data_IF_763984143378
#
_entry.id   IF_763984143378
#
_cell.length_a   1.000
_cell.length_b   1.000
_cell.length_c   1.000
_cell.angle_alpha   90.00
_cell.angle_beta   90.00
_cell.angle_gamma   90.00
#
_symmetry.space_group_name_H-M   'P 1'
#
loop_
_entity.id
_entity.type
_entity.pdbx_description
1 polymer ?
#
# COMPACT_ATOMS: atom_id res chain seq x y z
N UNK A 1 5.38 4.70 7.47
CA UNK A 1 5.83 5.06 8.72
C UNK A 1 5.85 6.62 8.31
N UNK A 2 6.74 7.34 8.31
CA UNK A 2 6.76 8.68 8.41
C UNK A 2 6.08 9.93 7.38
N UNK A 3 5.49 9.39 6.37
CA UNK A 3 4.25 9.60 5.60
C UNK A 3 2.90 9.75 6.15
N UNK A 4 2.78 8.43 6.89
CA UNK A 4 1.47 8.23 7.54
C UNK A 4 1.50 9.28 8.94
N UNK A 5 2.48 9.58 9.37
CA UNK A 5 2.62 10.39 10.80
C UNK A 5 2.23 12.02 10.43
N UNK A 6 3.05 12.28 9.29
CA UNK A 6 3.25 13.70 8.63
C UNK A 6 2.97 14.18 7.40
N UNK A 7 2.42 13.16 6.69
CA UNK A 7 2.16 13.77 4.97
C UNK A 7 3.05 13.65 4.56
N UNK A 8 4.10 14.61 4.09
CA UNK A 8 4.95 15.11 3.51
C UNK A 8 6.03 14.44 3.65
N UNK A 9 6.82 13.72 2.93
CA UNK A 9 8.85 13.44 3.63
C UNK A 9 9.56 14.59 3.02
N UNK A 10 9.25 15.15 2.41
CA UNK A 10 9.91 16.83 2.07
C UNK A 10 8.94 17.95 2.72
N UNK A 11 9.87 18.53 3.59
CA UNK A 11 9.08 19.63 4.64
C UNK A 11 10.19 20.68 5.12
N UNK A 12 11.06 20.69 3.62
CA UNK A 12 12.37 21.85 3.32
C UNK A 12 13.64 21.10 3.24
N UNK A 13 13.85 19.92 3.64
CA UNK A 13 15.00 19.15 3.05
C UNK A 13 15.32 19.09 1.82
N UNK A 14 16.74 19.38 1.40
CA UNK A 14 16.76 19.44 -0.20
C UNK A 14 16.81 18.19 -0.90
N UNK A 15 15.97 18.34 -1.95
CA UNK A 15 15.74 17.82 -2.65
C UNK A 15 17.04 17.47 -4.29
N UNK A 16 17.41 15.81 -4.41
CA UNK A 16 18.29 16.15 -5.01
C UNK A 16 18.24 16.62 -6.03
N UNK A 17 17.04 16.33 -7.09
CA UNK A 17 16.51 16.40 -8.61
C UNK A 17 16.63 17.95 -8.96
N UNK A 18 15.68 18.90 -7.90
CA UNK A 18 15.74 20.07 -7.87
C UNK A 18 16.61 21.27 -7.44
N UNK A 19 17.80 20.25 -6.72
CA UNK A 19 19.19 21.16 -5.99
C UNK A 19 18.39 22.30 -5.21
N UNK A 20 17.40 22.30 -4.41
CA UNK A 20 17.06 23.28 -3.50
C UNK A 20 16.16 22.32 -2.51
N UNK A 21 16.33 23.19 -1.70
CA UNK A 21 14.71 22.69 -0.48
C UNK A 21 13.42 22.57 -0.86
N UNK A 22 12.86 21.32 -0.75
CA UNK A 22 11.26 21.18 -1.34
C UNK A 22 10.16 20.89 0.07
N UNK A 23 9.77 21.33 -0.25
CA UNK A 23 7.92 21.45 0.50
C UNK A 23 8.24 22.60 1.41
N UNK A 24 7.43 22.33 2.74
CA UNK A 24 7.30 23.48 4.09
C UNK A 24 6.63 22.33 4.80
N UNK A 25 7.19 22.36 6.28
CA UNK A 25 5.99 21.94 7.26
C UNK A 25 4.22 21.76 7.52
N UNK A 26 4.34 20.63 8.06
CA UNK A 26 2.67 20.32 7.47
C UNK A 26 2.25 19.49 8.51
N UNK A 27 3.19 19.26 9.74
CA UNK A 27 3.12 19.05 11.03
C UNK A 27 1.54 19.41 11.53
N UNK A 28 1.31 20.61 11.41
CA UNK A 28 -0.52 20.84 11.97
C UNK A 28 -1.56 20.22 11.19
N UNK A 29 -1.40 20.10 9.62
CA UNK A 29 -2.21 19.66 9.32
C UNK A 29 -2.51 18.40 9.52
N UNK A 30 -3.91 18.02 9.24
CA UNK A 30 -4.86 16.48 9.71
C UNK A 30 -4.07 15.67 8.57
N UNK A 31 -4.60 14.44 9.02
CA UNK A 31 -3.94 13.43 7.75
C UNK A 31 -5.04 13.53 6.60
N UNK A 32 -6.38 13.74 7.27
CA UNK A 32 -7.07 13.63 5.57
C UNK A 32 -6.75 14.94 4.49
N UNK A 33 -6.23 15.73 4.85
CA UNK A 33 -5.93 16.59 4.13
C UNK A 33 -4.40 15.97 3.09
N UNK A 34 -4.06 15.25 2.91
CA UNK A 34 -3.37 14.57 2.10
C UNK A 34 -4.00 13.26 1.67
N UNK A 35 -3.98 13.27 0.45
CA UNK A 35 -4.51 12.21 -0.85
C UNK A 35 -3.55 11.32 -1.04
N UNK A 36 -3.64 9.76 -0.44
CA UNK A 36 -2.70 9.37 -0.85
C UNK A 36 -3.28 7.99 -1.92
N UNK A 37 -2.22 7.75 -2.62
CA UNK A 37 -2.66 6.41 -4.03
C UNK A 37 -1.26 5.40 -3.70
N UNK A 38 -1.56 4.45 -4.42
CA UNK A 38 -0.69 3.29 -4.83
C UNK A 38 -0.26 3.52 -6.56
N UNK A 39 -1.40 4.35 -7.20
CA UNK A 39 -1.58 4.03 -8.36
C UNK A 39 -2.51 5.64 -8.72
N UNK A 40 -1.98 6.08 -9.92
CA UNK A 40 -2.78 7.22 -10.38
C UNK A 40 -2.58 6.85 -11.70
N UNK A 41 -3.19 8.03 -12.85
CA UNK A 41 -2.66 8.25 -14.57
C UNK A 41 -1.46 8.12 -14.60
N UNK A 42 -0.76 9.16 -13.80
CA UNK A 42 0.46 9.25 -13.98
C UNK A 42 1.73 8.44 -13.67
N UNK A 43 1.54 7.34 -12.20
CA UNK A 43 2.23 6.14 -12.16
C UNK A 43 2.27 5.69 -13.05
N UNK A 44 0.92 5.26 -13.13
CA UNK A 44 1.09 3.75 -14.56
C UNK A 44 1.78 4.27 -15.88
N UNK A 45 1.01 5.58 -16.53
CA UNK A 45 0.99 5.87 -17.84
C UNK A 45 2.49 6.46 -18.24
N UNK A 46 3.22 7.12 -17.05
CA UNK A 46 4.63 7.24 -17.42
C UNK A 46 5.62 6.09 -16.89
N UNK A 47 5.33 4.99 -17.07
CA UNK A 47 6.42 3.67 -17.40
C UNK A 47 5.64 3.08 -18.79
N UNK A 48 7.14 2.96 -19.46
CA UNK A 48 6.84 2.30 -20.66
C UNK A 48 6.07 1.35 -21.07
N UNK A 49 5.61 0.37 -20.21
CA UNK A 49 4.54 -0.58 -20.95
C UNK A 49 3.08 -0.39 -20.08
N UNK A 50 2.94 0.84 -19.20
CA UNK A 50 1.74 1.31 -18.63
C UNK A 50 1.22 0.05 -17.67
N UNK A 51 1.82 -0.78 -16.75
CA UNK A 51 1.84 -1.74 -15.84
C UNK A 51 1.54 -1.34 -14.61
N UNK A 52 0.06 -1.63 -13.97
CA UNK A 52 -0.31 -1.57 -13.13
C UNK A 52 0.70 -2.32 -11.59
N UNK A 53 0.35 -1.64 -10.72
CA UNK A 53 1.63 -2.13 -9.36
C UNK A 53 1.60 -4.14 -9.07
N UNK A 54 0.03 -4.60 -9.35
CA UNK A 54 -0.06 -5.71 -9.15
C UNK A 54 1.06 -6.56 -10.57
N UNK A 55 1.20 -6.35 -11.12
CA UNK A 55 1.93 -6.38 -12.39
C UNK A 55 3.49 -6.43 -12.29
N UNK A 56 3.85 -5.74 -11.20
CA UNK A 56 5.44 -4.86 -11.28
C UNK A 56 5.32 -6.35 -9.53
N UNK A 57 4.77 -6.54 -8.57
CA UNK A 57 5.31 -6.71 -7.48
C UNK A 57 4.81 -8.44 -7.46
N UNK A 58 4.81 -8.69 -6.11
CA UNK A 58 4.30 -10.30 -5.73
C UNK A 58 2.91 -10.15 -5.38
N UNK A 59 2.07 -11.25 -5.54
CA UNK A 59 0.35 -11.12 -4.77
C UNK A 59 0.37 -10.57 -3.41
N UNK A 60 1.25 -11.32 -2.57
CA UNK A 60 1.54 -10.86 -1.24
C UNK A 60 1.42 -9.68 -0.96
N UNK A 61 3.37 -8.89 -1.21
CA UNK A 61 3.25 -7.39 -1.57
C UNK A 61 2.19 -6.79 -2.01
N UNK A 62 1.29 -6.83 -3.20
CA UNK A 62 0.37 -6.12 -3.23
C UNK A 62 -0.90 -6.21 -2.22
N UNK A 63 -1.04 -7.02 -1.86
CA UNK A 63 -2.86 -7.09 -0.83
C UNK A 63 -1.44 -6.57 0.10
N UNK A 64 -0.33 -6.31 0.79
CA UNK A 64 -0.29 -5.72 2.00
C UNK A 64 0.11 -4.48 1.81
N UNK A 65 0.35 -3.63 0.81
CA UNK A 65 0.19 -2.61 0.39
C UNK A 65 -0.88 -1.96 0.13
N UNK A 66 -2.04 -2.80 -0.56
CA UNK A 66 -3.13 -2.42 -0.59
C UNK A 66 -3.95 -2.58 0.74
N UNK A 67 -3.63 -2.82 1.81
CA UNK A 67 -4.15 -2.27 3.14
C UNK A 67 -3.99 -1.26 3.77
N UNK A 68 -2.55 -0.92 3.80
CA UNK A 68 -1.77 0.06 3.93
C UNK A 68 -2.10 1.15 3.71
N UNK A 69 -2.44 1.14 2.39
CA UNK A 69 -2.84 2.45 1.21
C UNK A 69 -4.51 3.19 2.28
N UNK A 70 -5.43 1.58 2.17
CA UNK A 70 -6.74 1.81 2.49
C UNK A 70 -7.01 1.82 4.41
N UNK A 71 -5.78 1.51 5.04
CA UNK A 71 -6.21 1.96 6.66
C UNK A 71 -5.23 3.06 6.86
N UNK A 72 -3.99 3.41 6.16
CA UNK A 72 -3.54 4.44 6.93
C UNK A 72 -4.45 5.90 6.96
N UNK A 73 -3.78 6.69 7.60
CA UNK A 73 -5.01 7.83 8.09
C UNK A 73 -5.05 8.84 7.18
N UNK A 74 -4.09 8.86 6.03
CA UNK A 74 -4.57 9.78 4.60
C UNK A 74 -5.81 9.54 4.14
N UNK A 75 -6.22 10.19 3.03
CA UNK A 75 -7.60 10.42 1.89
C UNK A 75 -7.19 8.82 0.92
N UNK A 76 -7.04 8.10 1.00
CA UNK A 76 -7.28 6.90 -0.12
C UNK A 76 -7.80 7.39 -1.15
N UNK A 77 -6.91 6.89 -2.24
CA UNK A 77 -7.51 7.27 -3.71
C UNK A 77 -7.05 6.03 -4.88
N UNK A 78 -8.13 5.40 -4.84
CA UNK A 78 -7.96 4.26 -5.86
C UNK A 78 -8.09 5.03 -7.61
N UNK A 79 -6.84 4.32 -8.49
CA UNK A 79 -6.94 4.22 -9.88
C UNK A 79 -8.47 3.46 -10.34
N UNK A 80 -8.96 3.73 -11.42
CA UNK A 80 -9.75 2.68 -11.76
C UNK A 80 -9.45 1.20 -12.57
N UNK A 81 -10.03 0.08 -12.23
CA UNK A 81 -9.53 -0.99 -12.29
C UNK A 81 -8.67 -1.66 -11.07
N UNK A 82 -8.01 -1.05 -10.17
CA UNK A 82 -7.63 -1.13 -9.21
C UNK A 82 -7.81 -2.17 -8.00
N UNK A 83 -9.37 -1.99 -7.98
CA UNK A 83 -10.14 -2.58 -6.63
C UNK A 83 -10.35 -4.15 -7.67
N UNK A 84 -10.02 -4.58 -9.07
CA UNK A 84 -10.10 -5.80 -9.25
C UNK A 84 -9.21 -6.57 -10.50
N UNK A 85 -7.72 -5.49 -9.78
CA UNK A 85 -6.76 -5.43 -10.11
C UNK A 85 -6.44 -6.53 -11.91
N UNK A 86 -7.02 -4.99 -12.35
CA UNK A 86 -7.40 -5.07 -13.96
C UNK A 86 -6.23 -5.45 -14.88
N UNK A 87 -6.36 -6.50 -15.96
CA UNK A 87 -5.07 -6.83 -16.13
C UNK A 87 -4.58 -5.59 -17.56
N UNK A 88 -5.63 -5.00 -18.22
CA UNK A 88 -5.65 -3.96 -18.99
C UNK A 88 -4.41 -3.05 -18.70
N UNK A 89 -3.40 -2.35 -19.33
CA UNK A 89 -2.41 -1.62 -19.10
C UNK A 89 -3.20 0.14 -18.98
N UNK A 90 -2.40 0.82 -18.64
CA UNK A 90 -3.17 2.65 -19.04
C UNK A 90 -2.14 3.49 -19.41
N UNK A 91 -1.80 3.43 -20.75
CA UNK A 91 -1.19 3.70 -21.51
C UNK A 91 -1.09 5.53 -21.82
N UNK A 92 -0.52 6.21 -22.21
CA UNK A 92 -0.66 7.59 -22.78
C UNK A 92 -0.78 7.81 -24.36
N UNK A 93 -2.11 7.82 -24.54
CA UNK A 93 -3.00 8.32 -25.75
C UNK A 93 -3.46 9.79 -26.28
N UNK A 94 -3.67 10.01 -26.93
CA UNK A 94 -3.93 11.41 -27.59
C UNK A 94 -4.51 11.51 -29.00
N UNK A 95 -5.78 11.87 -29.65
CA UNK A 95 -6.42 11.96 -30.92
C UNK A 95 -6.30 13.41 -30.95
N UNK A 96 -4.89 13.98 -31.35
CA UNK A 96 -4.09 15.47 -31.91
C UNK A 96 -4.17 14.86 -33.61
N UNK A 97 -4.70 16.30 -34.37
CA UNK A 97 -4.67 16.58 -35.89
C UNK A 97 -3.25 16.48 -36.34
N UNK A 98 -3.27 15.57 -37.58
CA UNK A 98 -1.87 15.03 -37.55
C UNK A 98 -0.58 15.64 -37.76
N UNK A 99 -0.78 16.93 -37.99
CA UNK A 99 0.37 17.60 -38.04
C UNK A 99 0.78 17.94 -36.45
N UNK A 100 0.48 17.35 -35.50
CA UNK A 100 0.65 17.69 -33.78
C UNK A 100 0.88 16.44 -33.75
N UNK A 101 1.11 15.02 -34.34
CA UNK A 101 0.72 13.71 -33.79
C UNK A 101 2.46 13.35 -33.59
N UNK A 102 3.32 13.86 -34.56
CA UNK A 102 4.81 13.57 -34.67
C UNK A 102 5.33 14.47 -33.38
N UNK A 103 5.12 15.62 -33.16
CA UNK A 103 5.58 16.51 -32.24
C UNK A 103 5.21 16.34 -30.45
N UNK A 104 3.81 15.37 -30.49
CA UNK A 104 3.28 14.94 -29.02
C UNK A 104 4.53 13.38 -29.30
N UNK A 105 4.83 12.72 -29.99
CA UNK A 105 5.55 11.99 -29.96
C UNK A 105 6.62 11.85 -29.36
N UNK A 106 7.02 13.35 -30.01
CA UNK A 106 8.30 13.25 -30.04
C UNK A 106 8.92 13.55 -28.26
N UNK A 107 7.62 14.56 -27.75
CA UNK A 107 7.69 15.08 -26.45
C UNK A 107 7.52 13.85 -25.76
N UNK A 108 6.57 13.20 -26.04
CA UNK A 108 6.96 11.97 -25.09
C UNK A 108 7.38 11.29 -24.55
N UNK A 109 8.83 11.00 -26.11
CA UNK A 109 10.22 9.90 -25.70
C UNK A 109 11.05 11.34 -25.02
N UNK A 110 10.94 12.87 -25.21
CA UNK A 110 11.74 13.39 -24.56
C UNK A 110 11.77 13.25 -23.01
N UNK A 111 10.57 13.79 -22.97
CA UNK A 111 9.72 13.53 -21.71
C UNK A 111 10.58 12.16 -21.04
N UNK A 112 10.22 11.13 -21.04
CA UNK A 112 10.56 10.08 -20.52
C UNK A 112 12.06 9.65 -20.65
N UNK A 113 12.69 10.14 -21.36
CA UNK A 113 14.19 10.51 -21.26
C UNK A 113 15.10 10.73 -19.76
N UNK A 114 13.87 11.64 -19.24
CA UNK A 114 14.42 12.19 -18.24
C UNK A 114 15.17 10.68 -17.10
N UNK A 115 14.17 9.85 -17.00
CA UNK A 115 14.01 8.57 -16.22
C UNK A 115 15.07 7.67 -16.68
N UNK A 116 16.53 6.91 -15.96
CA UNK A 116 17.64 6.48 -16.33
C UNK A 116 17.08 5.26 -16.97
N UNK A 117 16.44 4.70 -16.54
CA UNK A 117 15.86 3.11 -17.20
C UNK A 117 15.34 3.35 -18.74
N UNK A 118 14.75 4.97 -18.64
CA UNK A 118 13.92 4.93 -20.45
C UNK A 118 15.24 5.49 -21.41
N UNK A 119 16.49 6.03 -20.75
CA UNK A 119 17.42 7.11 -21.35
C UNK A 119 17.97 6.31 -22.90
N UNK A 120 17.47 4.29 -22.74
CA UNK A 120 18.03 3.97 -24.14
C UNK A 120 17.47 3.77 -25.06
N UNK A 121 17.89 3.82 -26.40
CA UNK A 121 17.00 4.31 -27.54
C UNK A 121 16.44 3.40 -28.13
N UNK A 122 16.43 2.21 -27.62
CA UNK A 122 15.68 0.45 -27.84
C UNK A 122 14.97 0.89 -27.11
N UNK A 123 14.78 1.05 -25.89
CA UNK A 123 13.43 1.28 -24.81
C UNK A 123 12.76 2.25 -25.25
N UNK A 124 12.86 3.44 -25.71
CA UNK A 124 11.88 4.82 -26.52
C UNK A 124 11.42 4.05 -27.87
N UNK A 125 11.55 3.24 -28.51
CA UNK A 125 11.51 2.82 -29.63
C UNK A 125 10.20 1.81 -29.62
N UNK A 126 10.11 0.87 -27.76
CA UNK A 126 8.78 0.26 -27.42
C UNK A 126 8.13 0.82 -26.94
N UNK A 127 7.86 2.35 -26.86
CA UNK A 127 6.32 3.34 -26.77
C UNK A 127 5.67 2.99 -27.38
N UNK A 128 4.46 2.74 -27.05
CA UNK A 128 3.23 2.91 -27.29
C UNK A 128 3.07 4.25 -28.19
N UNK A 129 2.47 4.38 -29.31
CA UNK A 129 2.21 5.49 -30.22
C UNK A 129 1.16 6.47 -29.75
N UNK A 130 1.25 7.33 -29.08
CA UNK A 130 -0.15 8.09 -28.39
C UNK A 130 -1.26 8.27 -29.31
N UNK A 131 -1.10 8.25 -30.90
CA UNK A 131 -1.92 8.93 -31.66
C UNK A 131 -2.52 7.25 -32.10
N UNK A 132 -2.36 6.45 -32.73
CA UNK A 132 -3.00 4.77 -32.02
C UNK A 132 -3.53 4.65 -31.44
N UNK A 133 -4.46 4.53 -32.10
CA UNK A 133 -6.15 4.00 -31.52
C UNK A 133 -5.80 2.73 -31.13
N UNK A 134 -4.94 1.85 -31.41
CA UNK A 134 -4.35 1.02 -30.27
C UNK A 134 -4.44 1.20 -28.64
N UNK A 135 -3.13 2.11 -28.55
CA UNK A 135 -3.04 2.70 -27.37
C UNK A 135 -4.43 3.25 -26.07
N UNK A 136 -5.02 3.15 -26.87
CA UNK A 136 -6.61 3.64 -26.40
C UNK A 136 -7.42 2.41 -26.12
N UNK A 137 -7.58 1.20 -27.23
CA UNK A 137 -8.28 0.11 -26.94
C UNK A 137 -7.68 -0.75 -25.96
N UNK A 138 -6.62 -0.79 -25.95
CA UNK A 138 -5.49 -1.50 -24.88
C UNK A 138 -5.92 -1.23 -23.25
N UNK A 139 -5.94 0.28 -23.13
CA UNK A 139 -6.25 0.79 -22.23
C UNK A 139 -7.70 0.74 -21.67
N UNK A 140 -8.58 0.33 -22.31
CA UNK A 140 -10.59 0.26 -21.90
C UNK A 140 -9.67 -1.23 -21.00
N UNK A 141 -10.64 -0.55 -19.76
CA UNK A 141 -11.13 -1.93 -18.55
C UNK A 141 -12.08 -3.18 -19.22
N UNK A 142 -11.68 -4.33 -18.85
CA UNK A 142 -13.04 -5.25 -19.32
C UNK A 142 -13.53 -5.73 -17.77
N UNK A 143 -14.86 -4.87 -17.89
CA UNK A 143 -15.54 -5.02 -16.87
C UNK A 143 -15.42 -6.90 -16.28
N UNK A 144 -15.68 -7.73 -17.34
CA UNK A 144 -16.12 -9.33 -17.06
C UNK A 144 -14.69 -9.49 -16.12
N UNK A 145 -13.72 -8.72 -15.86
CA UNK A 145 -12.72 -9.16 -14.42
C UNK A 145 -13.04 -8.75 -13.19
N UNK A 146 -14.18 -7.90 -13.29
CA UNK A 146 -14.66 -7.61 -11.53
C UNK A 146 -15.21 -9.03 -11.10
N UNK A 147 -15.56 -10.15 -11.53
CA UNK A 147 -16.24 -11.63 -11.32
C UNK A 147 -15.08 -12.19 -11.07
N UNK A 148 -14.08 -12.27 -11.95
CA UNK A 148 -13.56 -13.40 -12.48
C UNK A 148 -12.16 -13.08 -11.07
N UNK A 149 -12.09 -11.71 -11.37
CA UNK A 149 -10.79 -11.35 -10.17
C UNK A 149 -11.26 -11.57 -8.70
N UNK A 150 -12.53 -11.95 -8.14
CA UNK A 150 -13.50 -11.43 -7.09
C UNK A 150 -12.37 -11.44 -5.37
N UNK A 151 -11.47 -12.27 -5.55
CA UNK A 151 -10.29 -11.86 -4.87
C UNK A 151 -10.13 -10.84 -4.25
N UNK A 152 -9.63 -9.72 -5.35
CA UNK A 152 -9.11 -8.53 -5.85
C UNK A 152 -10.01 -7.84 -5.04
N UNK A 153 -11.49 -7.69 -5.21
CA UNK A 153 -12.85 -7.23 -4.99
C UNK A 153 -13.05 -7.44 -3.30
N UNK A 154 -13.28 -8.56 -3.24
CA UNK A 154 -13.40 -9.23 -1.77
C UNK A 154 -12.24 -8.42 -0.80
N UNK A 155 -10.74 -8.54 -1.21
CA UNK A 155 -9.99 -7.98 -0.63
C UNK A 155 -10.67 -6.21 -0.01
N UNK A 156 -10.39 -5.31 -1.52
CA UNK A 156 -11.09 -4.06 -1.43
C UNK A 156 -12.07 -3.85 -0.14
N UNK A 157 -13.10 -4.35 -1.03
CA UNK A 157 -14.49 -4.35 0.03
C UNK A 157 -14.45 -4.51 1.34
N UNK A 158 -13.91 -5.46 1.95
CA UNK A 158 -13.40 -5.57 3.31
C UNK A 158 -12.38 -4.91 4.15
N UNK A 159 -11.58 -4.25 3.26
CA UNK A 159 -10.87 -3.05 3.77
C UNK A 159 -11.66 -1.78 4.06
N UNK A 160 -11.83 -1.52 3.28
CA UNK A 160 -12.96 -0.68 2.92
C UNK A 160 -14.00 -0.41 3.90
N UNK A 161 -14.87 -1.87 3.96
CA UNK A 161 -15.88 -1.58 5.25
C UNK A 161 -14.84 -1.81 6.81
N UNK A 162 -13.87 -2.28 7.04
CA UNK A 162 -12.98 -2.02 8.40
C UNK A 162 -12.74 -0.59 8.01
N UNK A 163 -12.37 0.10 7.15
CA UNK A 163 -11.49 1.70 7.39
C UNK A 163 -12.95 2.00 7.61
N UNK A 164 -14.74 2.00 7.56
CA UNK A 164 -15.32 2.64 7.56
C UNK A 164 -16.11 2.39 8.92
N UNK A 165 -16.35 1.26 9.34
CA UNK A 165 -16.76 0.43 10.59
C UNK A 165 -16.34 0.23 11.92
N UNK A 166 -14.88 0.10 11.45
CA UNK A 166 -13.87 0.11 12.76
C UNK A 166 -13.94 1.17 13.74
N UNK A 167 -14.20 1.33 14.93
CA UNK A 167 -14.22 2.63 15.82
C UNK A 167 -13.37 2.97 16.03
N UNK A 168 -12.13 2.95 15.40
CA UNK A 168 -10.39 3.77 15.64
C UNK A 168 -10.18 3.86 14.66
N UNK A 169 -10.54 2.64 13.48
CA UNK A 169 -9.67 3.04 12.23
C UNK A 169 -10.86 4.57 11.57
N UNK A 170 -11.71 4.11 11.57
CA UNK A 170 -12.65 5.37 10.82
C UNK A 170 -12.05 6.42 12.10
N UNK A 171 -11.60 6.81 12.73
CA UNK A 171 -11.88 7.77 13.81
C UNK A 171 -11.03 9.42 12.96
N UNK A 172 -11.38 10.08 13.27
CA UNK A 172 -11.01 11.89 12.29
C UNK A 172 -10.66 12.53 13.93
N UNK A 173 -9.60 13.45 13.94
CA UNK A 173 -8.53 12.93 13.60
C UNK A 173 -8.14 11.89 14.29
N UNK A 174 -7.22 10.61 13.52
CA UNK A 174 -7.16 9.64 13.99
C UNK A 174 -5.39 9.91 14.95
N UNK A 175 -5.63 9.29 16.09
CA UNK A 175 -4.11 9.21 16.86
C UNK A 175 -3.51 8.00 16.59
N UNK A 176 -1.89 8.34 15.49
CA UNK A 176 -1.71 7.31 14.96
C UNK A 176 -0.18 7.46 15.56
N UNK A 177 0.56 6.66 15.79
CA UNK A 177 1.96 6.53 15.74
C UNK A 177 2.89 5.48 14.96
N UNK A 178 3.80 5.16 14.45
CA UNK A 178 4.42 4.29 13.25
C UNK A 178 5.86 3.84 13.89
N UNK A 179 6.72 2.95 13.88
CA UNK A 179 7.46 2.07 14.32
C UNK A 179 8.37 1.65 12.97
N UNK A 180 9.65 1.32 12.45
CA UNK A 180 10.22 0.68 11.73
C UNK A 180 10.49 -0.80 12.39
N UNK A 181 10.33 -1.67 11.84
CA UNK A 181 10.45 -3.13 12.42
C UNK A 181 11.85 -3.74 11.52
N UNK A 182 12.33 -3.32 10.53
CA UNK A 182 13.31 -3.69 9.84
C UNK A 182 13.09 -3.09 8.53
N UNK A 183 14.36 -3.72 7.39
CA UNK A 183 14.39 -2.66 6.19
C UNK A 183 13.00 -2.83 5.17
N UNK A 184 12.36 -4.01 5.55
CA UNK A 184 11.16 -4.62 5.08
C UNK A 184 9.71 -4.92 5.54
N UNK A 185 9.96 -4.22 7.12
CA UNK A 185 8.76 -4.37 7.96
C UNK A 185 8.76 -3.18 9.19
N UNK A 186 7.18 -2.59 8.87
CA UNK A 186 7.08 -1.68 9.82
C UNK A 186 5.45 -1.83 10.71
N UNK A 187 5.57 -0.75 11.75
CA UNK A 187 3.86 -1.00 12.16
C UNK A 187 3.43 0.60 12.26
N UNK A 188 1.76 0.40 12.09
CA UNK A 188 1.03 1.69 12.49
C UNK A 188 0.45 1.11 13.79
N UNK A 189 0.65 2.41 14.50
CA UNK A 189 -0.34 1.49 15.97
C UNK A 189 -0.82 3.18 15.99
N UNK A 190 -2.88 2.41 15.80
CA UNK A 190 -3.86 3.58 16.25
C UNK A 190 -4.55 3.00 17.92
N UNK A 191 -4.36 4.45 18.32
CA UNK A 191 -5.37 4.90 19.54
C UNK A 191 -6.79 4.92 19.71
N UNK A 192 -6.76 4.08 20.54
CA UNK A 192 -8.67 3.95 20.95
C UNK A 192 -8.87 4.18 22.23
N UNK A 193 -10.12 4.61 22.75
CA UNK A 193 -10.78 4.96 23.77
C UNK A 193 -10.91 3.26 24.27
N UNK A 194 -11.19 2.62 23.61
CA UNK A 194 -11.98 1.17 23.85
C UNK A 194 -10.79 0.19 23.29
N UNK A 195 -9.64 0.25 23.37
CA UNK A 195 -8.57 -0.36 22.79
C UNK A 195 -7.85 -0.10 21.27
N UNK A 196 -6.59 -0.82 20.78
CA UNK A 196 -6.00 -0.29 20.25
C UNK A 196 -6.03 -0.96 18.94
N UNK A 197 -5.74 -0.79 17.58
CA UNK A 197 -5.25 -1.27 16.26
C UNK A 197 -3.83 -1.26 16.23
N UNK A 198 -3.33 -2.56 15.86
CA UNK A 198 -1.86 -2.50 14.95
C UNK A 198 -1.73 -2.87 13.83
N UNK A 199 -1.53 -2.16 12.97
CA UNK A 199 -1.52 -2.49 11.43
C UNK A 199 0.24 -3.05 11.34
N UNK A 200 0.37 -3.86 11.42
CA UNK A 200 1.68 -4.69 10.62
C UNK A 200 1.91 -5.02 9.15
N UNK A 201 3.14 -4.54 8.64
CA UNK A 201 3.66 -4.77 6.86
C UNK A 201 4.70 -5.41 7.33
N UNK A 202 4.91 -6.67 6.62
CA UNK A 202 6.19 -6.92 5.93
C UNK A 202 6.43 -7.13 4.57
N UNK A 203 6.74 -6.46 3.85
CA UNK A 203 7.13 -7.17 2.42
C UNK A 203 8.58 -7.93 1.98
N UNK A 204 9.23 -8.93 3.34
CA UNK A 204 10.60 -9.08 3.42
C UNK A 204 10.11 -10.81 3.34
N UNK A 205 10.83 -11.07 3.58
CA UNK A 205 10.92 -12.63 4.46
C UNK A 205 9.88 -13.14 6.01
N UNK A 206 9.66 -14.33 6.35
CA UNK A 206 9.56 -14.66 7.83
C UNK A 206 9.74 -13.38 8.56
N UNK A 207 9.37 -12.65 9.69
CA UNK A 207 9.94 -11.83 10.55
C UNK A 207 9.86 -12.76 11.91
N UNK A 208 10.38 -13.13 13.00
CA UNK A 208 10.55 -13.24 14.42
C UNK A 208 11.18 -11.79 14.96
N UNK A 209 10.17 -11.38 15.90
CA UNK A 209 11.22 -10.46 16.63
C UNK A 209 11.25 -10.86 17.84
N UNK A 210 12.87 -11.34 17.88
CA UNK A 210 13.64 -12.05 19.20
C UNK A 210 15.06 -11.45 19.47
N UNK A 211 15.11 -10.18 20.88
CA UNK A 211 13.59 -9.66 21.23
C UNK A 211 13.00 -9.05 20.34
N UNK A 212 11.56 -8.36 21.17
CA UNK A 212 11.35 -6.86 20.14
C UNK A 212 10.98 -5.83 20.58
N UNK A 213 11.99 -5.31 21.17
CA UNK A 213 12.18 -4.00 22.29
C UNK A 213 11.64 -2.94 21.46
N UNK A 214 10.01 -2.80 20.90
CA UNK A 214 9.79 -1.62 20.50
C UNK A 214 8.51 -1.42 20.91
N UNK A 215 8.44 -0.50 21.66
CA UNK A 215 6.81 -0.12 22.68
C UNK A 215 5.45 -0.08 21.75
N UNK A 216 5.62 0.46 20.57
CA UNK A 216 4.43 0.26 20.22
C UNK A 216 4.16 -1.18 19.87
N UNK A 217 4.57 -2.01 19.94
CA UNK A 217 4.19 -3.53 19.65
C UNK A 217 3.70 -4.07 20.95
N UNK A 218 4.01 -3.74 21.72
CA UNK A 218 3.19 -3.87 23.34
C UNK A 218 2.03 -3.89 23.79
N UNK A 219 1.17 -4.99 23.98
CA UNK A 219 -0.22 -4.61 24.26
C UNK A 219 -0.38 -3.80 25.51
N UNK A 220 -2.24 -3.16 25.53
CA UNK A 220 -1.77 -2.60 27.04
C UNK A 220 -1.79 -3.39 27.94
N UNK A 221 -1.87 -2.96 29.09
CA UNK A 221 -1.62 -3.59 30.72
C UNK A 221 -3.18 -4.82 31.06
N UNK A 222 -2.89 -5.82 31.22
CA UNK A 222 -3.99 -7.11 30.73
C UNK A 222 -4.32 -7.18 29.72
N UNK A 223 -3.80 -7.11 28.45
CA UNK A 223 -4.48 -7.04 27.70
C UNK A 223 -3.63 -7.74 26.31
N UNK A 224 -3.58 -8.46 25.50
CA UNK A 224 -3.27 -9.30 24.50
C UNK A 224 -3.74 -8.81 23.10
N UNK A 225 -2.68 -9.14 22.07
CA UNK A 225 -2.90 -9.04 20.84
C UNK A 225 -3.96 -10.32 19.85
N UNK A 226 -5.08 -9.93 19.47
CA UNK A 226 -5.40 -11.12 19.06
C UNK A 226 -5.58 -10.58 16.71
N UNK A 227 -5.28 -11.54 16.13
CA UNK A 227 -5.31 -11.08 14.67
C UNK A 227 -6.83 -10.79 14.16
N UNK A 228 -7.41 -9.57 13.94
CA UNK A 228 -8.43 -8.82 13.45
C UNK A 228 -8.75 -9.39 11.71
N UNK A 229 -7.80 -9.15 11.35
CA UNK A 229 -7.78 -8.97 9.72
C UNK A 229 -6.50 -9.25 9.55
N UNK A 230 -6.47 -10.13 7.94
CA UNK A 230 -5.12 -10.40 7.66
C UNK A 230 -4.91 -10.62 6.03
N UNK A 231 -4.28 -9.81 5.47
CA UNK A 231 -3.82 -10.14 3.60
C UNK A 231 -4.08 -11.71 3.13
N UNK A 232 -3.43 -12.20 4.18
CA UNK A 232 -3.43 -13.94 3.58
C UNK A 232 -4.50 -15.03 3.86
N UNK A 233 -5.43 -14.32 4.13
CA UNK A 233 -6.69 -14.96 3.77
C UNK A 233 -7.31 -15.48 2.64
N UNK A 234 -7.69 -16.47 2.83
CA UNK A 234 -8.01 -17.31 1.50
C UNK A 234 -8.91 -16.96 0.72
N UNK A 235 -9.59 -15.90 0.84
CA UNK A 235 -10.72 -15.47 0.38
C UNK A 235 -10.01 -14.37 -0.58
N UNK A 236 -8.84 -14.02 -0.05
CA UNK A 236 -7.98 -13.02 -1.26
C UNK A 236 -7.22 -13.26 -1.60
N UNK A 237 -7.08 -14.80 -2.05
CA UNK A 237 -5.75 -15.51 -2.50
C UNK A 237 -5.14 -15.69 -2.01
N UNK A 238 -4.70 -15.39 -0.69
CA UNK A 238 -3.54 -15.89 0.45
C UNK A 238 -3.44 -17.23 0.72
N UNK A 239 -2.08 -17.52 1.22
CA UNK A 239 -1.83 -18.70 1.44
C UNK A 239 -1.99 -19.36 2.99
N UNK A 240 -2.86 -18.49 3.64
CA UNK A 240 -3.26 -18.57 5.22
C UNK A 240 -2.27 -18.11 6.02
N UNK A 241 -3.04 -17.51 7.52
CA UNK A 241 -2.24 -16.80 8.59
C UNK A 241 -1.74 -18.02 9.19
N UNK A 242 -0.49 -17.83 9.44
CA UNK A 242 -0.14 -18.49 10.53
C UNK A 242 -0.21 -17.79 11.94
N UNK A 243 0.22 -18.61 13.00
CA UNK A 243 -0.18 -18.27 14.74
C UNK A 243 0.81 -16.99 14.85
N UNK A 244 0.38 -15.64 15.77
CA UNK A 244 0.56 -14.24 15.76
C UNK A 244 1.71 -14.44 16.42
N UNK A 245 1.96 -15.88 17.39
CA UNK A 245 3.36 -16.16 18.06
C UNK A 245 3.83 -17.25 18.26
N UNK A 246 5.55 -16.91 17.81
CA UNK A 246 6.15 -18.56 17.64
C UNK A 246 6.89 -18.56 19.15
N UNK A 247 6.95 -19.45 20.18
CA UNK A 247 7.78 -19.55 21.24
C UNK A 247 7.44 -18.65 21.78
N UNK A 248 6.57 -17.82 21.56
CA UNK A 248 6.75 -16.60 22.54
C UNK A 248 7.02 -15.14 22.17
N UNK A 249 7.52 -15.27 20.73
CA UNK A 249 7.55 -14.21 19.61
C UNK A 249 6.70 -13.57 19.15
N UNK A 250 6.32 -12.99 19.03
CA UNK A 250 5.42 -11.91 17.90
C UNK A 250 6.30 -12.37 16.03
N UNK A 251 5.62 -13.15 15.49
CA UNK A 251 5.61 -13.53 14.08
C UNK A 251 4.91 -13.21 13.39
N UNK A 252 5.33 -12.62 11.75
CA UNK A 252 5.09 -12.20 10.50
C UNK A 252 5.37 -12.58 9.87
N UNK A 253 4.90 -13.07 8.91
CA UNK A 253 4.61 -13.84 7.49
C UNK A 253 5.22 -13.00 6.81
N UNK A 254 5.96 -13.77 5.82
CA UNK A 254 6.63 -13.12 4.58
C UNK A 254 5.84 -12.20 3.61
N UNK A 255 6.10 -11.13 3.21
CA UNK A 255 4.80 -10.14 2.65
C UNK A 255 3.43 -10.40 2.59
N UNK A 256 3.02 -9.46 3.79
CA UNK A 256 1.87 -9.86 4.34
C UNK A 256 1.61 -8.63 5.16
N UNK A 257 0.24 -8.35 5.12
CA UNK A 257 -0.26 -7.05 6.38
C UNK A 257 -0.89 -7.85 7.24
N UNK A 258 -1.23 -7.14 8.84
CA UNK A 258 -2.27 -7.75 9.87
C UNK A 258 -2.37 -6.71 10.37
N UNK A 259 -3.66 -6.64 10.59
CA UNK A 259 -4.39 -5.73 11.58
C UNK A 259 -4.52 -6.69 12.89
N UNK A 260 -4.34 -6.14 13.76
CA UNK A 260 -4.25 -6.76 15.11
C UNK A 260 -5.06 -5.81 16.30
N UNK A 261 -6.20 -6.65 17.11
CA UNK A 261 -7.00 -5.61 18.09
C UNK A 261 -6.44 -6.30 19.20
N UNK A 262 -6.25 -5.16 20.35
CA UNK A 262 -6.01 -5.42 21.79
C UNK A 262 -7.82 -6.12 22.46
N UNK A 263 -7.28 -7.23 23.37
CA UNK A 263 -8.09 -7.90 23.88
C UNK A 263 -8.04 -8.22 25.33
N UNK A 264 -9.19 -7.45 26.17
CA UNK A 264 -8.83 -7.84 27.61
C UNK A 264 -8.98 -9.28 28.17
N UNK A 265 -8.14 -9.76 29.15
CA UNK A 265 -9.20 -10.59 30.00
C UNK A 265 -8.06 -12.21 29.62
N UNK A 266 -8.90 -13.39 30.43
CA UNK A 266 -8.38 -14.94 30.13
C UNK A 266 -7.64 -15.51 28.92
N UNK A 267 -8.21 -15.06 27.78
CA UNK A 267 -7.45 -14.72 26.65
C UNK A 267 -6.75 -14.46 26.15
N UNK A 268 -6.06 -13.61 26.77
CA UNK A 268 -4.41 -13.40 27.14
C UNK A 268 -3.62 -14.01 27.71
N UNK A 269 -4.15 -15.15 28.68
CA UNK A 269 -3.28 -15.70 29.54
C UNK A 269 -2.99 -17.38 28.36
N UNK A 270 -4.12 -17.59 27.45
CA UNK A 270 -3.92 -19.04 26.77
C UNK A 270 -3.44 -18.45 25.84
N UNK A 271 -3.07 -17.27 25.18
CA UNK A 271 -2.11 -16.85 23.97
C UNK A 271 -0.77 -17.08 24.34
N UNK A 272 -0.37 -16.37 25.84
CA UNK A 272 0.99 -15.85 26.49
C UNK A 272 1.72 -17.74 26.89
N UNK A 273 0.82 -18.41 27.74
CA UNK A 273 1.12 -19.92 27.95
C UNK A 273 1.48 -20.76 26.99
N UNK A 274 0.48 -20.78 25.67
CA UNK A 274 0.65 -21.71 24.84
C UNK A 274 2.34 -21.45 23.84
N UNK A 275 3.03 -20.23 24.29
CA UNK A 275 4.25 -19.54 23.77
C UNK A 275 5.63 -20.03 24.69
N UNK A 276 5.27 -20.63 25.73
CA UNK A 276 6.09 -21.40 26.81
C UNK A 276 6.64 -23.10 26.87
N UNK A 277 5.38 -23.48 26.34
CA UNK A 277 5.29 -24.65 26.44
C UNK A 277 5.84 -25.82 24.93
N UNK A 278 6.56 -24.94 24.20
CA UNK A 278 7.35 -25.59 22.70
C UNK A 278 8.49 -24.59 21.95
#
# INVERSE_FOLDING_TARGET
>A
VAAAKYGFLYQGQRYIWQKKPRGTPALDLPAEAFVVFLQNHDQIANSIAGQRLHQLTSPGRWRAMTAYLLLMPGTPMLFQGQEFAASSPFLYFADHKPELRRPVRKGRREFLSQFPSMANAKIAEQLADPSDAESFRRSTLDPAERHAHSAAIALNRDLLALRRDDYVLAQRPAEVDGAVLGARAWLLRFFGKEGDRLLLINLGADLTLRPGPEPLIAPLEAEAWQILWSSEAIEYGGAGTPPLYRRGYLHIAAESALVLTSVKGEAAHQTRQRSHDG
#
